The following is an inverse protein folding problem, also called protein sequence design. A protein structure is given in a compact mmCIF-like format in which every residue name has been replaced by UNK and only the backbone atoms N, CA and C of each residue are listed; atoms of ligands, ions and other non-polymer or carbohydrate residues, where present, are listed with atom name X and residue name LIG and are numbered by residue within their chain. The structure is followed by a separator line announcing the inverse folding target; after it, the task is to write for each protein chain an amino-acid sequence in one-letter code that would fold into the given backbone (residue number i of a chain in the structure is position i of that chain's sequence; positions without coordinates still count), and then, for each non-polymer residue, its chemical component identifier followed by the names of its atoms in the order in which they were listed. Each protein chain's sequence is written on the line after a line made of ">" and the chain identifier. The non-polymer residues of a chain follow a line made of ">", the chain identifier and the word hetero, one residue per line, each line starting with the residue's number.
data_IF_236077921904
#
_entry.id   IF_236077921904
#
_cell.length_a   1.000
_cell.length_b   1.000
_cell.length_c   1.000
_cell.angle_alpha   90.00
_cell.angle_beta   90.00
_cell.angle_gamma   90.00
#
_symmetry.space_group_name_H-M   'P 1'
#
loop_
_entity.id
_entity.type
_entity.pdbx_description
1 polymer ?
#
# COMPACT_ATOMS: atom_id res chain seq x y z
N UNK A 1 16.80 -16.74 -9.52
CA UNK A 1 16.90 -17.51 -8.24
C UNK A 1 17.79 -16.99 -7.49
N UNK A 2 17.89 -16.76 -6.29
CA UNK A 2 18.85 -15.80 -5.35
C UNK A 2 19.27 -16.37 -4.45
N UNK A 3 20.34 -15.66 -3.53
CA UNK A 3 21.00 -16.08 -1.96
C UNK A 3 19.11 -15.33 -1.03
N UNK A 4 18.80 -16.30 0.11
CA UNK A 4 18.33 -15.73 1.17
C UNK A 4 19.05 -16.23 2.07
N UNK A 5 20.01 -15.46 2.75
CA UNK A 5 20.89 -15.04 3.99
C UNK A 5 20.03 -14.82 4.89
N UNK A 6 19.37 -15.70 5.88
CA UNK A 6 18.54 -15.55 6.77
C UNK A 6 18.30 -17.09 7.26
N UNK A 7 18.40 -16.91 9.05
CA UNK A 7 18.59 -18.06 9.44
C UNK A 7 17.31 -18.71 9.70
N UNK A 8 16.39 -18.37 9.18
CA UNK A 8 14.95 -19.52 9.03
C UNK A 8 15.44 -20.06 7.62
N UNK A 9 15.68 -19.91 6.47
CA UNK A 9 15.40 -20.49 5.15
C UNK A 9 16.79 -21.72 5.50
N UNK A 10 18.33 -21.08 6.49
CA UNK A 10 18.82 -21.49 6.60
C UNK A 10 19.01 -23.38 7.50
N UNK A 11 17.99 -22.98 8.55
CA UNK A 11 17.74 -24.25 9.44
C UNK A 11 16.57 -24.96 8.70
N UNK A 12 15.56 -24.54 7.96
CA UNK A 12 14.80 -25.63 6.56
C UNK A 12 15.80 -26.44 6.09
N UNK A 13 17.01 -25.58 5.60
CA UNK A 13 17.80 -26.35 4.32
C UNK A 13 18.14 -27.54 5.24
N UNK A 14 18.99 -27.24 6.30
CA UNK A 14 19.73 -27.95 7.21
C UNK A 14 18.52 -29.55 7.57
N UNK A 15 17.23 -28.62 8.25
CA UNK A 15 16.46 -30.27 8.02
C UNK A 15 16.31 -30.88 6.87
N UNK A 16 16.24 -30.15 6.11
CA UNK A 16 16.23 -31.30 4.38
C UNK A 16 16.92 -32.26 4.09
N UNK A 17 18.63 -31.21 4.54
CA UNK A 17 19.47 -32.00 4.01
C UNK A 17 19.84 -33.29 5.45
N UNK A 18 19.55 -33.31 6.56
CA UNK A 18 19.95 -34.31 7.33
C UNK A 18 18.33 -35.34 7.16
N UNK A 19 17.50 -34.99 6.86
CA UNK A 19 16.48 -36.04 6.67
C UNK A 19 16.83 -36.99 5.05
N UNK A 20 17.36 -36.05 4.46
CA UNK A 20 18.07 -37.14 3.63
C UNK A 20 19.40 -37.94 3.35
N UNK A 21 20.13 -37.24 4.56
CA UNK A 21 21.02 -38.19 4.77
C UNK A 21 20.58 -39.25 5.82
N UNK A 22 19.64 -39.23 6.36
CA UNK A 22 18.51 -40.08 7.46
C UNK A 22 17.82 -41.01 6.36
N UNK A 23 18.22 -41.04 4.79
CA UNK A 23 17.01 -41.97 4.29
C UNK A 23 15.54 -41.28 3.89
N UNK A 24 15.14 -40.39 4.67
CA UNK A 24 13.69 -39.87 4.53
C UNK A 24 13.94 -39.51 3.44
N UNK A 25 12.24 -38.94 2.65
CA UNK A 25 12.15 -37.60 1.76
C UNK A 25 11.48 -36.36 2.24
N UNK A 26 12.84 -35.63 1.67
CA UNK A 26 12.02 -34.21 2.27
C UNK A 26 12.57 -33.46 1.24
N UNK A 27 11.58 -32.19 0.83
CA UNK A 27 12.31 -31.09 -0.41
C UNK A 27 12.11 -29.77 0.19
N UNK A 28 12.82 -28.71 -0.16
CA UNK A 28 13.07 -27.60 0.81
C UNK A 28 12.41 -26.69 -0.73
N UNK A 29 11.25 -26.06 -0.41
CA UNK A 29 10.29 -25.62 -1.13
C UNK A 29 10.97 -24.02 -1.30
N UNK A 30 11.87 -23.87 -1.53
CA UNK A 30 12.12 -22.19 -1.52
C UNK A 30 12.14 -21.31 0.12
N UNK A 31 12.58 -20.30 -0.06
CA UNK A 31 11.98 -18.75 0.62
C UNK A 31 11.44 -17.95 -0.07
N UNK A 32 10.61 -17.11 0.55
CA UNK A 32 10.05 -15.83 0.17
C UNK A 32 10.69 -14.41 0.36
N UNK A 33 12.34 -14.76 1.22
CA UNK A 33 13.10 -13.89 1.82
C UNK A 33 12.42 -12.69 2.61
N UNK A 34 11.08 -12.86 3.73
CA UNK A 34 10.37 -12.75 4.45
C UNK A 34 11.97 -12.32 5.76
N UNK A 35 11.71 -10.70 5.69
CA UNK A 35 12.48 -9.96 6.59
C UNK A 35 11.88 -8.88 7.18
N UNK A 36 12.44 -8.89 8.69
CA UNK A 36 12.12 -7.99 9.49
C UNK A 36 13.16 -6.78 10.30
N UNK A 37 13.09 -5.87 10.50
CA UNK A 37 14.12 -5.22 11.15
C UNK A 37 13.72 -3.67 11.92
N UNK A 38 13.98 -3.88 12.94
CA UNK A 38 13.86 -2.11 14.27
C UNK A 38 15.28 -1.28 13.74
N UNK A 39 14.90 0.04 13.56
CA UNK A 39 15.47 1.05 13.16
C UNK A 39 15.16 1.92 14.24
N UNK A 40 15.73 2.30 15.24
CA UNK A 40 14.95 3.44 16.53
C UNK A 40 13.80 2.83 16.64
N UNK A 41 12.73 3.95 16.53
CA UNK A 41 11.39 3.97 17.00
C UNK A 41 10.42 3.34 15.53
N UNK A 42 11.19 3.04 14.78
CA UNK A 42 10.44 2.17 13.70
C UNK A 42 10.68 0.85 13.25
N UNK A 43 10.04 0.06 12.45
CA UNK A 43 10.14 -1.14 12.11
C UNK A 43 9.62 -1.39 11.06
N UNK A 44 10.74 -1.96 10.34
CA UNK A 44 10.73 -2.12 8.74
C UNK A 44 10.69 -3.65 8.00
N UNK A 45 9.70 -4.06 7.41
CA UNK A 45 9.53 -5.30 6.86
C UNK A 45 8.93 -5.69 5.46
N UNK A 46 9.86 -6.84 5.16
CA UNK A 46 9.22 -7.25 3.60
C UNK A 46 8.98 -8.72 3.47
N UNK A 47 8.26 -8.87 2.46
CA UNK A 47 8.15 -10.25 1.91
C UNK A 47 8.04 -10.21 0.39
N UNK A 48 8.25 -11.19 -0.77
CA UNK A 48 8.53 -11.42 -1.98
C UNK A 48 9.04 -10.66 -2.55
N UNK A 49 9.04 -10.36 -3.60
CA UNK A 49 9.70 -8.94 -4.63
C UNK A 49 9.07 -7.70 -3.95
N UNK A 50 10.18 -6.69 -4.61
CA UNK A 50 10.23 -4.94 -4.15
C UNK A 50 9.76 -4.96 -6.05
N UNK A 51 9.61 -3.42 -6.04
CA UNK A 51 9.44 -3.42 -7.30
C UNK A 51 10.84 -3.28 -8.70
N UNK A 52 11.86 -2.93 -7.75
CA UNK A 52 12.84 -2.97 -8.77
C UNK A 52 13.14 -4.53 -9.13
N UNK A 53 12.95 -5.42 -7.98
CA UNK A 53 12.52 -6.97 -8.65
C UNK A 53 11.79 -7.41 -9.76
N UNK A 54 10.80 -6.53 -9.49
CA UNK A 54 9.95 -6.70 -10.11
C UNK A 54 10.09 -6.46 -12.17
N UNK A 55 10.29 -4.90 -11.77
CA UNK A 55 10.83 -4.53 -13.14
C UNK A 55 12.23 -5.50 -14.04
N UNK A 56 13.24 -5.74 -13.00
CA UNK A 56 14.16 -6.92 -13.33
C UNK A 56 14.13 -8.10 -13.72
N UNK A 57 12.78 -8.37 -13.05
CA UNK A 57 11.91 -9.92 -13.47
C UNK A 57 11.26 -10.07 -14.44
N UNK A 58 10.96 -8.80 -15.22
CA UNK A 58 9.84 -8.02 -16.13
C UNK A 58 8.45 -9.31 -15.91
N UNK A 59 8.36 -8.50 -14.48
CA UNK A 59 6.91 -9.28 -13.83
C UNK A 59 5.85 -8.03 -14.29
N UNK A 60 4.65 -8.77 -14.99
CA UNK A 60 3.26 -7.50 -14.75
C UNK A 60 2.70 -7.17 -13.60
N UNK A 61 2.81 -5.90 -13.10
CA UNK A 61 2.61 -5.96 -11.74
C UNK A 61 1.67 -4.63 -11.45
N UNK A 62 0.87 -4.73 -10.55
CA UNK A 62 0.32 -3.11 -9.84
C UNK A 62 0.40 -3.27 -8.56
N UNK A 63 0.20 -2.33 -7.84
CA UNK A 63 0.66 -2.00 -6.19
C UNK A 63 -0.83 -1.69 -5.33
N UNK A 64 -1.24 -1.77 -4.37
CA UNK A 64 -1.72 -0.72 -3.46
C UNK A 64 -0.35 0.24 -2.26
N UNK A 65 -0.74 1.21 -2.13
CA UNK A 65 -0.31 2.17 -1.17
C UNK A 65 -1.19 2.88 -0.02
N UNK A 66 -1.17 2.54 1.25
CA UNK A 66 -1.85 2.59 1.83
C UNK A 66 -1.23 3.28 3.73
N UNK A 67 -1.80 4.04 4.49
CA UNK A 67 -1.15 4.49 5.58
C UNK A 67 -2.31 4.55 6.07
N UNK A 68 -2.56 2.83 7.24
CA UNK A 68 -3.54 3.13 7.86
C UNK A 68 -2.88 2.45 9.40
N UNK A 69 -3.71 2.99 10.43
CA UNK A 69 -3.38 3.22 12.11
C UNK A 69 -2.94 1.45 12.27
N UNK A 70 -2.22 1.34 13.25
CA UNK A 70 -2.12 0.30 14.16
C UNK A 70 -3.33 -0.59 14.83
N UNK A 71 -3.95 0.08 15.20
CA UNK A 71 -5.41 -0.20 15.31
C UNK A 71 -6.51 1.15 15.61
N UNK A 72 -7.30 1.09 16.07
CA UNK A 72 -8.70 2.11 15.69
C UNK A 72 -8.04 3.04 16.59
N UNK A 73 -8.74 4.41 16.00
CA UNK A 73 -8.04 5.67 16.39
C UNK A 73 -8.57 6.33 17.77
N UNK A 74 -9.87 5.45 18.16
CA UNK A 74 -10.60 6.15 19.26
C UNK A 74 -9.39 5.27 20.84
N UNK A 75 -8.81 4.76 20.10
CA UNK A 75 -8.30 3.78 21.49
C UNK A 75 -6.87 4.50 21.25
N UNK A 76 -6.68 4.87 22.56
CA UNK A 76 -4.98 5.72 22.65
C UNK A 76 -3.71 4.70 22.37
N UNK A 77 -3.03 5.33 21.78
CA UNK A 77 -2.00 5.20 21.32
C UNK A 77 -1.66 4.31 19.54
N UNK A 78 -2.67 5.05 18.66
CA UNK A 78 -2.57 4.41 17.73
C UNK A 78 -1.25 5.09 16.70
N UNK A 79 -0.48 4.15 16.08
CA UNK A 79 0.40 4.59 15.47
C UNK A 79 -0.06 4.83 14.05
N UNK A 80 0.84 5.11 13.03
CA UNK A 80 0.57 5.09 11.76
C UNK A 80 1.74 4.45 11.03
N UNK A 81 1.18 3.32 9.84
CA UNK A 81 2.07 2.43 9.41
C UNK A 81 1.76 2.70 7.62
N UNK A 82 3.21 2.46 6.94
CA UNK A 82 2.62 2.64 5.29
C UNK A 82 2.76 1.01 5.34
N UNK A 83 1.65 0.61 4.20
CA UNK A 83 1.85 -0.77 4.19
C UNK A 83 1.89 -0.52 1.80
N UNK A 84 2.76 -1.34 1.40
CA UNK A 84 2.56 -1.34 0.58
C UNK A 84 2.42 -2.88 -0.39
N UNK A 85 1.51 -3.25 -1.28
CA UNK A 85 1.33 -4.57 -1.69
C UNK A 85 1.56 -4.61 -2.91
N UNK A 86 2.45 -5.24 -3.48
CA UNK A 86 2.32 -5.94 -4.85
C UNK A 86 1.56 -7.12 -5.45
N UNK A 87 0.80 -6.95 -6.26
CA UNK A 87 0.60 -8.20 -6.65
C UNK A 87 0.41 -8.11 -8.46
N UNK A 88 0.89 -9.42 -9.12
CA UNK A 88 0.29 -9.59 -10.84
C UNK A 88 -1.39 -8.70 -11.32
N UNK A 89 -0.37 -8.13 -12.59
CA UNK A 89 -2.03 -7.75 -12.57
C UNK A 89 -2.74 -8.83 -13.64
N UNK A 90 -2.24 -9.79 -13.84
CA UNK A 90 -3.50 -10.66 -14.48
C UNK A 90 -4.16 -11.46 -13.87
N UNK A 91 -4.06 -11.96 -12.87
CA UNK A 91 -4.83 -12.78 -11.90
C UNK A 91 -4.82 -12.52 -10.86
N UNK A 92 -3.92 -11.45 -10.11
CA UNK A 92 -4.09 -10.56 -8.43
C UNK A 92 -3.20 -11.31 -7.74
N UNK A 93 -2.13 -12.60 -7.89
CA UNK A 93 -1.76 -13.14 -7.44
C UNK A 93 -0.40 -12.02 -6.65
N UNK A 94 -0.40 -12.49 -5.23
CA UNK A 94 0.39 -11.62 -4.15
C UNK A 94 1.99 -11.92 -5.07
N UNK A 95 2.68 -11.09 -5.46
CA UNK A 95 4.10 -10.56 -5.44
C UNK A 95 4.70 -10.51 -4.12
N UNK A 96 4.52 -9.29 -3.58
CA UNK A 96 5.28 -8.88 -2.00
C UNK A 96 4.81 -8.11 -1.63
N UNK A 97 5.12 -7.56 -0.19
CA UNK A 97 4.74 -6.50 0.57
C UNK A 97 6.17 -5.62 1.35
N UNK A 98 5.70 -5.07 1.60
CA UNK A 98 6.60 -3.63 2.30
C UNK A 98 5.95 -2.87 3.63
N UNK A 99 6.21 -3.03 4.74
CA UNK A 99 5.70 -2.82 5.88
C UNK A 99 6.86 -1.07 6.49
N UNK A 100 6.39 -0.26 7.02
CA UNK A 100 7.15 0.31 7.83
C UNK A 100 6.52 1.17 8.74
N UNK A 101 6.39 1.31 9.82
CA UNK A 101 5.81 1.99 11.09
C UNK A 101 6.23 1.31 12.52
N UNK A 102 5.68 2.37 13.34
CA UNK A 102 6.14 1.97 14.69
C UNK A 102 5.50 0.76 15.41
N UNK A 103 4.57 0.40 15.11
CA UNK A 103 3.40 -0.64 16.04
C UNK A 103 2.91 -1.29 15.31
N UNK A 104 2.71 -2.99 15.17
CA UNK A 104 1.54 -3.54 14.24
C UNK A 104 2.27 -4.09 13.08
N UNK A 105 3.38 -3.98 12.69
CA UNK A 105 4.13 -4.30 11.32
C UNK A 105 4.49 -5.44 11.26
N UNK A 106 5.04 -6.59 12.34
CA UNK A 106 5.15 -7.62 12.44
C UNK A 106 4.13 -8.78 12.07
N UNK A 107 2.91 -7.93 12.69
CA UNK A 107 1.23 -9.55 12.51
C UNK A 107 1.44 -9.31 10.99
N UNK A 108 1.32 -7.86 10.49
CA UNK A 108 0.46 -7.52 9.36
C UNK A 108 1.95 -8.39 8.29
N UNK A 109 2.95 -7.90 8.28
CA UNK A 109 4.04 -8.71 7.76
C UNK A 109 3.63 -10.38 7.05
N UNK A 110 3.85 -10.90 8.75
CA UNK A 110 3.85 -12.38 8.78
C UNK A 110 2.25 -12.80 8.14
N UNK A 111 1.39 -12.28 8.27
CA UNK A 111 0.05 -12.39 7.78
C UNK A 111 0.21 -12.30 6.10
N UNK A 112 0.86 -11.31 5.52
CA UNK A 112 1.48 -11.07 3.95
C UNK A 112 2.07 -12.36 3.11
N UNK A 113 2.88 -12.40 4.42
CA UNK A 113 4.08 -13.46 3.93
C UNK A 113 3.52 -15.41 3.81
N UNK A 114 2.28 -15.37 4.79
CA UNK A 114 1.78 -16.74 4.82
C UNK A 114 0.60 -17.00 3.68
N UNK A 115 -0.56 -15.43 3.41
CA UNK A 115 -1.34 -15.50 2.29
C UNK A 115 -0.88 -15.68 1.12
N UNK A 116 0.56 -14.90 0.58
CA UNK A 116 1.62 -15.11 -0.22
C UNK A 116 1.98 -16.78 -0.74
N UNK A 117 2.55 -17.10 0.21
CA UNK A 117 2.91 -18.68 0.61
C UNK A 117 1.49 -19.54 0.21
N UNK A 118 0.69 -19.31 0.53
CA UNK A 118 -0.44 -20.13 0.46
C UNK A 118 -1.32 -19.86 -1.08
N UNK A 119 -0.11 -19.01 -2.13
CA UNK A 119 -0.89 -18.90 -3.49
C UNK A 119 -2.15 -17.89 -3.08
N UNK A 120 -2.53 -17.09 -2.07
CA UNK A 120 -3.75 -15.93 -2.22
C UNK A 120 -3.91 -15.21 -3.49
N UNK A 121 -4.65 -14.76 -4.17
CA UNK A 121 -4.73 -13.68 -4.79
C UNK A 121 -5.08 -12.14 -3.79
N UNK A 122 -4.29 -11.05 -3.86
CA UNK A 122 -4.54 -10.23 -3.13
C UNK A 122 -5.93 -9.41 -2.36
N UNK A 123 -7.37 -9.42 -3.72
CA UNK A 123 -8.34 -9.25 -3.58
C UNK A 123 -8.83 -10.32 -2.58
N UNK A 124 -8.13 -11.49 -1.98
CA UNK A 124 -9.19 -12.52 -1.33
C UNK A 124 -8.67 -11.90 0.07
N UNK A 125 -7.84 -11.04 0.15
CA UNK A 125 -7.25 -10.30 1.51
C UNK A 125 -8.39 -10.08 2.68
N UNK A 126 -9.27 -9.45 1.58
CA UNK A 126 -10.77 -8.58 2.33
C UNK A 126 -11.53 -9.96 2.93
N UNK A 127 -11.79 -11.34 2.79
CA UNK A 127 -11.85 -12.20 3.64
C UNK A 127 -11.31 -12.72 4.94
N UNK A 128 -9.87 -12.35 4.88
CA UNK A 128 -9.20 -13.16 5.87
C UNK A 128 -10.05 -12.74 7.76
N UNK A 129 -10.75 -13.61 8.16
CA UNK A 129 -11.11 -13.28 9.76
C UNK A 129 -9.93 -13.02 10.61
N UNK A 130 -9.01 -11.46 10.64
CA UNK A 130 -8.57 -11.49 11.26
C UNK A 130 -8.52 -11.02 12.90
N UNK A 131 -8.12 -11.53 13.65
CA UNK A 131 -8.32 -10.89 15.02
C UNK A 131 -8.60 -9.57 15.48
N UNK A 132 -9.70 -8.75 15.78
CA UNK A 132 -10.09 -7.70 16.05
C UNK A 132 -10.40 -7.57 17.93
N UNK A 133 -9.72 -6.66 18.36
CA UNK A 133 -9.90 -5.73 19.23
C UNK A 133 -9.57 -4.59 19.89
N UNK A 134 -10.17 -3.38 19.98
CA UNK A 134 -9.85 -2.34 20.00
C UNK A 134 -8.35 -1.49 20.19
N UNK A 135 -7.44 -2.40 20.77
CA UNK A 135 -5.73 -2.12 21.44
C UNK A 135 -5.11 -2.96 20.16
N UNK A 136 -5.38 -3.72 19.66
CA UNK A 136 -4.88 -4.91 18.34
C UNK A 136 -5.28 -4.32 16.93
N UNK A 137 -6.07 -3.93 16.78
CA UNK A 137 -6.51 -3.72 15.22
C UNK A 137 -7.62 -2.95 14.80
N UNK A 138 -8.36 -2.78 13.69
CA UNK A 138 -9.24 -1.96 13.67
C UNK A 138 -10.21 -3.41 13.52
N UNK A 139 -11.59 -3.15 13.12
CA UNK A 139 -12.51 -4.30 12.28
C UNK A 139 -11.88 -4.81 10.84
N UNK A 140 -11.68 -3.34 10.05
CA UNK A 140 -11.03 -3.89 8.68
C UNK A 140 -9.40 -3.70 9.07
N UNK A 141 -8.64 -4.88 9.20
CA UNK A 141 -7.41 -4.90 9.82
C UNK A 141 -6.74 -4.32 8.52
N UNK A 142 -4.96 -3.48 8.51
CA UNK A 142 -4.65 -3.13 7.20
C UNK A 142 -4.26 -3.72 6.57
N UNK A 143 -4.72 -5.24 6.35
CA UNK A 143 -4.55 -6.32 5.67
C UNK A 143 -5.93 -6.49 4.73
N UNK A 144 -7.23 -6.22 5.39
CA UNK A 144 -8.23 -6.42 4.74
C UNK A 144 -8.29 -5.03 3.72
N UNK A 145 -8.23 -4.15 4.21
CA UNK A 145 -7.96 -3.08 3.47
C UNK A 145 -7.46 -3.26 2.38
N UNK A 146 -5.98 -3.16 2.30
CA UNK A 146 -5.14 -3.80 1.19
C UNK A 146 -6.01 -4.60 0.16
N UNK A 147 -6.41 -5.17 0.77
CA UNK A 147 -7.59 -6.55 -0.15
C UNK A 147 -8.53 -5.90 -0.68
N UNK A 148 -9.34 -4.84 -0.16
CA UNK A 148 -10.58 -4.28 -1.04
C UNK A 148 -9.48 -2.91 -2.01
N UNK A 149 -8.49 -2.40 -1.49
CA UNK A 149 -7.84 -1.56 -2.74
C UNK A 149 -7.59 -2.64 -3.40
N UNK A 150 -6.73 -3.54 -3.84
CA UNK A 150 -6.97 -4.42 -4.71
C UNK A 150 -7.80 -4.78 -5.27
N UNK A 151 -8.83 -5.50 -4.90
CA UNK A 151 -10.07 -5.25 -5.51
C UNK A 151 -10.21 -4.34 -6.54
N UNK A 152 -10.53 -2.72 -6.52
CA UNK A 152 -11.28 -1.90 -6.90
C UNK A 152 -10.06 -1.62 -7.75
N UNK A 153 -8.74 -1.75 -7.95
CA UNK A 153 -7.62 -1.36 -8.89
C UNK A 153 -8.50 -2.64 -10.03
N UNK A 154 -7.80 -4.12 -9.48
CA UNK A 154 -7.66 -5.41 -10.62
C UNK A 154 -9.40 -4.81 -11.46
N UNK A 155 -10.66 -4.73 -10.75
CA UNK A 155 -12.02 -4.44 -11.71
C UNK A 155 -11.51 -3.02 -12.07
N UNK A 156 -10.91 -2.15 -11.98
CA UNK A 156 -10.94 -0.75 -12.82
C UNK A 156 -11.56 0.02 -12.30
N UNK A 157 -12.42 -0.09 -10.94
CA UNK A 157 -13.18 0.89 -9.86
C UNK A 157 -12.22 1.99 -9.72
N UNK A 158 -11.05 1.87 -9.89
CA UNK A 158 -10.11 2.95 -9.60
C UNK A 158 -9.03 3.01 -10.17
N UNK A 159 -8.25 4.32 -10.36
CA UNK A 159 -7.63 4.70 -11.08
C UNK A 159 -6.26 5.12 -10.07
N UNK A 160 -5.03 4.83 -9.85
CA UNK A 160 -3.86 5.44 -9.01
C UNK A 160 -2.87 6.16 -9.77
N UNK A 161 -2.28 7.25 -9.01
CA UNK A 161 -0.93 7.54 -9.50
C UNK A 161 -0.14 7.66 -8.16
N UNK A 162 1.37 7.71 -8.89
CA UNK A 162 2.24 7.45 -7.43
C UNK A 162 3.13 8.36 -7.59
N UNK A 163 4.25 8.96 -6.73
CA UNK A 163 4.94 9.81 -6.20
C UNK A 163 6.53 10.19 -7.68
N UNK A 164 6.23 9.03 -8.56
CA UNK A 164 7.39 9.08 -9.32
C UNK A 164 6.82 9.79 -10.79
N UNK A 165 5.25 9.51 -10.78
CA UNK A 165 4.43 9.96 -12.00
C UNK A 165 3.92 11.27 -12.06
N UNK A 166 4.43 12.14 -10.60
CA UNK A 166 3.89 13.74 -10.03
C UNK A 166 4.88 14.51 -11.38
N UNK A 167 5.80 14.20 -12.12
CA UNK A 167 6.66 15.31 -12.94
C UNK A 167 6.04 14.90 -14.37
N UNK A 168 5.18 13.67 -14.55
CA UNK A 168 4.96 13.48 -15.87
C UNK A 168 2.93 13.95 -15.94
N UNK A 169 2.54 14.07 -15.01
CA UNK A 169 1.35 14.37 -14.92
C UNK A 169 1.06 15.80 -16.10
N UNK A 170 -0.43 15.66 -17.02
CA UNK A 170 -0.39 16.86 -17.85
C UNK A 170 -0.60 17.95 -17.50
N UNK A 171 -0.12 18.99 -18.25
CA UNK A 171 0.01 20.79 -17.63
C UNK A 171 -1.65 21.19 -17.34
N UNK A 172 -2.71 20.66 -18.05
CA UNK A 172 -3.51 21.47 -17.77
C UNK A 172 -4.96 20.64 -17.11
N UNK A 173 -4.25 19.26 -16.40
CA UNK A 173 -4.81 18.14 -15.55
C UNK A 173 -5.09 19.08 -14.41
N UNK A 174 -6.50 18.73 -13.80
CA UNK A 174 -6.95 19.35 -12.43
C UNK A 174 -6.10 19.05 -11.26
N UNK A 175 -5.52 19.62 -10.50
CA UNK A 175 -4.83 19.01 -9.15
C UNK A 175 -5.70 19.39 -7.96
N UNK A 176 -6.44 18.36 -7.34
CA UNK A 176 -7.22 18.63 -6.47
C UNK A 176 -6.94 18.23 -4.83
N UNK A 177 -6.58 19.26 -4.12
CA UNK A 177 -6.22 18.50 -2.72
C UNK A 177 -7.70 18.29 -2.06
N UNK A 178 -8.17 17.41 -1.50
CA UNK A 178 -9.41 17.38 -0.88
C UNK A 178 -9.14 17.25 0.85
N UNK A 179 -8.59 17.82 1.23
CA UNK A 179 -7.71 17.94 2.49
C UNK A 179 -8.68 18.96 3.13
N UNK A 180 -8.73 19.38 4.51
CA UNK A 180 -9.71 20.57 5.66
C UNK A 180 -8.82 21.74 4.86
N UNK A 181 -9.15 22.49 4.90
CA UNK A 181 -8.52 24.06 4.86
C UNK A 181 -7.33 24.12 5.82
N UNK A 182 -7.31 23.97 6.95
CA UNK A 182 -6.40 24.08 8.03
C UNK A 182 -5.12 23.15 7.49
N UNK A 183 -5.55 21.90 7.09
CA UNK A 183 -4.28 20.79 6.81
C UNK A 183 -3.52 21.22 5.48
N UNK A 184 -4.36 21.96 4.42
CA UNK A 184 -4.29 22.52 3.39
C UNK A 184 -2.86 23.39 3.80
N UNK A 185 -3.26 24.61 4.35
CA UNK A 185 -2.80 25.95 4.83
C UNK A 185 -0.89 25.39 5.62
N UNK A 186 -0.98 24.32 6.16
CA UNK A 186 0.20 23.62 6.96
C UNK A 186 0.96 23.46 6.30
N UNK A 187 0.54 22.70 4.78
CA UNK A 187 1.43 22.39 3.54
C UNK A 187 0.28 21.82 2.53
N UNK A 188 0.71 21.82 1.52
CA UNK A 188 0.63 20.88 0.57
C UNK A 188 1.38 21.06 -0.61
N UNK A 189 1.07 19.75 -1.52
CA UNK A 189 2.09 18.95 -2.77
C UNK A 189 2.09 20.12 -3.41
N UNK A 190 3.02 20.46 -4.00
CA UNK A 190 3.32 21.24 -5.47
C UNK A 190 2.35 20.90 -6.83
N UNK A 191 1.52 22.02 -7.12
CA UNK A 191 1.05 22.54 -8.07
C UNK A 191 -0.29 21.87 -8.11
N UNK A 192 -0.80 21.27 -6.38
CA UNK A 192 -2.12 21.28 -6.03
C UNK A 192 -2.69 22.32 -6.17
N UNK A 193 -3.30 23.29 -6.43
CA UNK A 193 -4.16 24.42 -6.00
C UNK A 193 -5.25 24.71 -6.01
N UNK A 194 -5.92 23.36 -6.14
CA UNK A 194 -8.04 23.34 -6.02
C UNK A 194 -7.82 22.29 -4.77
N UNK A 195 -8.29 23.28 -4.13
CA UNK A 195 -9.03 22.95 -2.46
C UNK A 195 -10.26 22.85 -2.41
N UNK A 196 -10.96 21.52 -2.51
CA UNK A 196 -12.21 21.24 -2.28
C UNK A 196 -12.65 20.46 -0.90
N UNK A 197 -12.62 20.96 0.21
CA UNK A 197 -12.52 19.75 1.05
C UNK A 197 -13.42 18.69 0.53
N UNK A 198 -13.44 17.50 1.06
CA UNK A 198 -13.89 15.98 0.95
C UNK A 198 -15.66 16.59 0.83
N UNK A 199 -15.92 16.66 2.44
CA UNK A 199 -17.18 17.27 2.34
C UNK A 199 -17.93 18.16 1.72
N UNK A 200 -17.22 19.00 0.94
CA UNK A 200 -17.90 19.71 0.00
C UNK A 200 -18.04 19.40 -1.21
N UNK A 201 -16.90 18.17 -2.09
CA UNK A 201 -17.22 17.92 -3.04
C UNK A 201 -18.30 17.82 -3.78
N UNK A 202 -19.32 16.79 -3.11
CA UNK A 202 -20.75 16.98 -3.96
C UNK A 202 -21.42 18.34 -4.36
N UNK A 203 -21.46 19.19 -3.43
CA UNK A 203 -21.98 20.90 -3.93
C UNK A 203 -21.31 21.48 -4.82
N UNK A 204 -19.58 20.68 -4.95
CA UNK A 204 -19.00 21.65 -5.26
C UNK A 204 -18.55 21.64 -7.25
N UNK A 205 -19.31 20.40 -7.12
CA UNK A 205 -18.56 19.18 -8.38
C UNK A 205 -18.34 20.59 -9.96
N UNK A 206 -19.20 21.42 -10.31
CA UNK A 206 -19.35 22.47 -10.98
C UNK A 206 -17.90 23.39 -10.92
N UNK A 207 -17.24 23.35 -10.48
CA UNK A 207 -15.97 23.44 -10.24
C UNK A 207 -14.81 23.00 -10.92
N UNK A 208 -14.91 22.08 -11.22
CA UNK A 208 -14.51 21.25 -12.00
C UNK A 208 -14.86 21.01 -13.23
N UNK A 209 -13.94 21.00 -14.41
CA UNK A 209 -13.69 20.94 -16.05
C UNK A 209 -13.94 18.90 -16.28
N UNK A 210 -15.26 18.26 -16.58
CA UNK A 210 -15.51 17.24 -16.54
C UNK A 210 -14.33 16.80 -18.07
N UNK A 211 -14.07 17.86 -18.83
CA UNK A 211 -12.88 17.96 -20.32
C UNK A 211 -11.66 17.02 -20.03
N UNK A 212 -11.44 17.53 -18.79
CA UNK A 212 -10.00 17.81 -17.81
C UNK A 212 -9.67 16.16 -17.00
N UNK A 213 -8.45 15.49 -17.24
CA UNK A 213 -8.42 14.26 -16.23
C UNK A 213 -8.48 15.41 -14.60
N UNK A 214 -9.02 14.72 -13.36
CA UNK A 214 -8.55 14.97 -12.33
C UNK A 214 -7.91 14.17 -11.74
N UNK A 215 -6.69 14.49 -11.08
CA UNK A 215 -5.40 13.85 -10.00
C UNK A 215 -5.74 14.53 -8.49
N UNK A 216 -6.36 13.74 -7.58
CA UNK A 216 -6.35 14.02 -6.41
C UNK A 216 -5.78 13.58 -5.10
N UNK A 217 -5.60 14.43 -4.29
CA UNK A 217 -4.14 13.97 -2.92
C UNK A 217 -5.66 14.05 -1.68
N UNK A 218 -5.28 13.41 -0.72
CA UNK A 218 -5.46 14.34 0.44
C UNK A 218 -4.03 13.29 1.84
N UNK A 219 -4.68 13.86 2.94
CA UNK A 219 -3.40 13.71 3.85
C UNK A 219 -2.79 11.78 3.85
N UNK A 220 -3.90 10.71 3.75
CA UNK A 220 -3.79 9.39 3.53
C UNK A 220 -3.93 8.44 3.06
N UNK A 221 -4.22 8.70 1.65
CA UNK A 221 -5.13 8.06 0.42
C UNK A 221 -6.55 7.98 0.84
N UNK A 222 -7.42 7.97 1.66
CA UNK A 222 -8.65 7.10 1.81
C UNK A 222 -9.66 8.57 1.42
N UNK A 223 -9.35 9.82 1.65
CA UNK A 223 -10.46 10.94 0.76
C UNK A 223 -10.00 10.83 -0.01
N UNK A 224 -8.70 10.51 -0.66
CA UNK A 224 -8.58 10.98 -2.16
C UNK A 224 -9.09 9.68 -2.82
N UNK A 225 -9.74 8.41 -2.43
CA UNK A 225 -10.24 7.25 -2.51
C UNK A 225 -11.72 7.83 -2.97
N UNK A 226 -12.37 7.90 -1.33
CA UNK A 226 -13.98 8.35 -1.54
C UNK A 226 -13.95 9.89 -2.88
N UNK A 227 -13.10 10.56 -2.66
CA UNK A 227 -13.78 11.64 -4.11
C UNK A 227 -13.55 11.14 -5.31
N UNK A 228 -12.50 10.25 -5.87
CA UNK A 228 -12.65 9.63 -6.98
C UNK A 228 -14.20 8.85 -7.23
N UNK A 229 -14.18 8.11 -6.23
CA UNK A 229 -15.43 7.29 -6.53
C UNK A 229 -16.67 8.56 -7.02
N UNK A 230 -17.01 9.51 -6.02
CA UNK A 230 -17.82 10.63 -6.17
C UNK A 230 -17.48 11.31 -7.55
N UNK A 231 -16.15 11.39 -8.24
CA UNK A 231 -16.01 12.41 -9.38
C UNK A 231 -16.20 11.22 -10.20
N UNK A 232 -16.11 10.05 -10.18
CA UNK A 232 -15.88 9.58 -11.59
C UNK A 232 -17.62 8.93 -11.35
N UNK A 233 -18.39 8.88 -10.39
CA UNK A 233 -19.93 8.18 -10.79
C UNK A 233 -20.65 9.82 -11.24
N UNK A 234 -19.57 10.83 -11.23
CA UNK A 234 -20.48 11.94 -12.33
C UNK A 234 -19.80 12.28 -13.02
N UNK A 235 -19.21 11.41 -13.95
CA UNK A 235 -18.47 11.55 -15.40
C UNK A 235 -17.41 11.92 -15.42
N UNK A 236 -16.59 12.10 -14.29
CA UNK A 236 -14.92 12.60 -14.18
C UNK A 236 -14.35 11.59 -14.94
N UNK A 237 -12.97 11.74 -15.11
CA UNK A 237 -11.62 10.89 -15.46
C UNK A 237 -10.89 11.16 -14.07
N UNK A 238 -10.40 10.54 -13.16
CA UNK A 238 -10.01 10.79 -12.11
C UNK A 238 -9.19 9.58 -11.40
N UNK A 239 -8.03 10.07 -10.92
CA UNK A 239 -7.12 9.29 -10.19
C UNK A 239 -6.42 9.83 -8.77
N UNK A 240 -6.67 8.86 -7.84
CA UNK A 240 -5.82 9.43 -6.20
C UNK A 240 -4.64 9.08 -6.25
N UNK A 241 -4.17 9.93 -5.55
CA UNK A 241 -2.74 9.45 -4.99
C UNK A 241 -2.26 8.77 -3.93
N UNK A 242 -2.14 7.68 -4.49
CA UNK A 242 -1.70 6.17 -3.79
C UNK A 242 -0.69 6.70 -2.43
N UNK A 243 -1.28 6.76 -1.01
CA UNK A 243 -0.21 7.17 0.21
C UNK A 243 -0.53 8.31 0.79
N UNK A 244 -1.06 9.33 -0.13
CA UNK A 244 -1.48 10.69 0.43
C UNK A 244 -0.19 11.98 0.47
N UNK A 245 -0.78 12.84 0.93
CA UNK A 245 0.31 13.66 2.05
C UNK A 245 1.45 13.62 2.44
N UNK A 246 0.87 12.27 3.37
CA UNK A 246 2.21 12.09 4.58
C UNK A 246 3.38 11.06 3.37
N UNK A 247 2.50 10.56 2.42
CA UNK A 247 4.13 9.55 1.78
C UNK A 247 4.75 10.74 0.98
N UNK A 248 3.90 11.52 0.12
CA UNK A 248 4.45 12.93 -0.96
C UNK A 248 5.62 13.69 0.34
N UNK A 249 5.19 14.01 1.05
CA UNK A 249 6.27 14.74 1.99
C UNK A 249 7.51 13.67 2.83
N UNK A 250 7.36 12.59 3.29
CA UNK A 250 8.24 11.77 3.32
C UNK A 250 9.74 11.24 2.19
N UNK A 251 8.65 10.82 0.93
CA UNK A 251 9.81 10.91 -0.17
C UNK A 251 10.28 12.20 -0.54
N UNK A 252 9.68 13.37 -0.68
CA UNK A 252 9.89 14.94 -1.00
C UNK A 252 11.21 15.21 0.15
N UNK A 253 11.41 14.96 1.61
CA UNK A 253 11.98 15.49 2.43
C UNK A 253 13.57 14.60 2.40
N UNK A 254 13.29 13.54 1.76
CA UNK A 254 14.49 12.34 1.44
C UNK A 254 15.32 12.94 0.51
N UNK A 255 14.47 13.19 -0.57
CA UNK A 255 15.48 13.66 -2.20
C UNK A 255 15.96 15.20 -1.56
N UNK A 256 15.22 16.13 -1.20
CA UNK A 256 15.70 17.30 -0.73
C UNK A 256 17.04 17.17 -0.19
N UNK A 257 17.36 15.94 0.82
CA UNK A 257 18.37 16.07 1.84
C UNK A 257 19.91 15.35 1.17
N UNK A 258 19.91 14.98 -0.48
CA UNK A 258 20.71 14.51 -1.36
C UNK A 258 21.30 15.82 -2.22
#
# INVERSE_FOLDING_TARGET
>A
RGTVPLAGPARRQARTAADHIAGLESCYRGAAGTSILRIFGLTAAATGVNENQTRTLNLSYDRVILSPLSHTSFYPGAKNMTLKLLFAREDGRILGAQIVGEDGVDKRIDVLATAMQAGMKAHALKELDLAYAPPYSSANDPVNVAGFMAENVLSGKVKQFFYGDLKRLPRDAQRLDVRSREEYEKGHAEGFHLLIPLEELRSRLQELNQEKPVYVMCQSGLRSYLACRILSQNGFDCQHFAGGYRLYTAVRNHWAAE
#
